data_IF_235705834757
#
_entry.id   IF_235705834757
#
_cell.length_a   1.000
_cell.length_b   1.000
_cell.length_c   1.000
_cell.angle_alpha   90.00
_cell.angle_beta   90.00
_cell.angle_gamma   90.00
#
_symmetry.space_group_name_H-M   'P 1'
#
loop_
_entity.id
_entity.type
_entity.pdbx_description
1 polymer ?
#
# COMPACT_ATOMS: atom_id res chain seq x y z
N UNK A 1 -9.90 -19.05 -4.04
CA UNK A 1 -11.42 -18.70 -3.89
C UNK A 1 -11.47 -16.66 -3.92
N UNK A 2 -10.42 -15.94 -3.87
CA UNK A 2 -10.53 -14.52 -3.06
C UNK A 2 -10.43 -13.85 -5.26
N UNK A 3 -9.73 -14.50 -6.11
CA UNK A 3 -9.43 -14.38 -7.28
C UNK A 3 -11.39 -14.45 -8.04
N UNK A 4 -12.04 -15.10 -7.37
CA UNK A 4 -13.48 -15.43 -7.87
C UNK A 4 -14.14 -14.47 -7.48
N UNK A 5 -14.03 -13.82 -5.84
CA UNK A 5 -14.94 -12.84 -5.22
C UNK A 5 -14.31 -11.33 -5.70
N UNK A 6 -13.09 -11.24 -6.26
CA UNK A 6 -12.46 -9.87 -6.66
C UNK A 6 -13.08 -9.73 -8.19
N UNK A 7 -13.38 -11.07 -9.25
CA UNK A 7 -14.38 -10.47 -10.49
C UNK A 7 -15.61 -10.32 -10.36
N UNK A 8 -16.68 -10.62 -9.14
CA UNK A 8 -18.02 -10.42 -9.62
C UNK A 8 -18.07 -8.85 -8.76
N UNK A 9 -17.43 -8.42 -8.43
CA UNK A 9 -17.61 -6.61 -7.35
C UNK A 9 -17.14 -6.09 -8.41
N UNK A 10 -18.16 -5.04 -9.35
CA UNK A 10 -18.19 -3.92 -10.59
C UNK A 10 -17.91 -2.95 -9.34
N UNK A 11 -16.27 -2.53 -8.94
CA UNK A 11 -16.33 -1.51 -8.27
C UNK A 11 -15.37 -1.00 -9.45
N UNK A 12 -15.65 0.74 -9.93
CA UNK A 12 -15.02 1.42 -10.68
C UNK A 12 -13.73 1.68 -10.51
N UNK A 13 -12.91 1.61 -9.27
CA UNK A 13 -11.43 1.26 -8.95
C UNK A 13 -11.39 -0.07 -7.80
N UNK A 14 -10.80 -0.69 -8.36
CA UNK A 14 -10.11 -1.78 -7.67
C UNK A 14 -9.54 -1.95 -6.62
N UNK A 15 -9.73 -1.98 -5.43
CA UNK A 15 -8.34 -1.48 -4.03
C UNK A 15 -8.15 -2.88 -4.14
N UNK A 16 -6.85 -3.40 -3.70
CA UNK A 16 -6.21 -4.67 -3.34
C UNK A 16 -4.97 -4.53 -2.77
N UNK A 17 -5.53 -5.29 -1.22
CA UNK A 17 -4.59 -5.52 -0.25
C UNK A 17 -4.28 -7.14 0.41
N UNK A 18 -3.69 -7.06 1.13
CA UNK A 18 -2.41 -8.11 1.19
C UNK A 18 -1.71 -8.49 2.33
N UNK A 19 -1.72 -9.43 2.74
CA UNK A 19 -1.13 -9.38 4.29
C UNK A 19 0.22 -10.19 4.04
N UNK A 20 1.55 -9.79 4.53
CA UNK A 20 2.63 -11.02 4.98
C UNK A 20 2.12 -12.19 5.74
N UNK A 21 2.44 -13.24 4.86
CA UNK A 21 2.44 -14.03 5.91
C UNK A 21 3.33 -13.99 7.40
N UNK A 22 2.68 -14.71 7.97
CA UNK A 22 3.82 -14.99 9.20
C UNK A 22 4.92 -16.15 8.60
N UNK A 23 5.25 -17.16 7.86
CA UNK A 23 6.47 -17.31 7.10
C UNK A 23 7.43 -16.55 6.72
N UNK A 24 6.88 -15.02 6.06
CA UNK A 24 7.57 -14.44 5.47
C UNK A 24 8.20 -12.72 6.41
N UNK A 25 8.13 -12.98 7.34
CA UNK A 25 8.49 -11.72 8.20
C UNK A 25 10.09 -11.24 8.49
N UNK A 26 10.68 -12.35 7.49
CA UNK A 26 12.20 -12.47 7.65
C UNK A 26 12.57 -10.89 6.62
N UNK A 27 13.87 -10.43 6.88
CA UNK A 27 13.70 -9.13 6.27
C UNK A 27 13.96 -9.31 4.69
N UNK A 28 14.73 -10.55 4.38
CA UNK A 28 15.00 -10.60 2.82
C UNK A 28 13.31 -11.76 2.79
N UNK A 29 12.46 -11.65 2.90
CA UNK A 29 11.40 -12.32 2.24
C UNK A 29 10.09 -11.21 2.34
N UNK A 30 10.62 -10.05 3.04
CA UNK A 30 9.03 -8.78 3.07
C UNK A 30 9.29 -8.67 1.33
N UNK A 31 10.26 -8.74 0.91
CA UNK A 31 10.10 -7.39 -0.01
C UNK A 31 9.53 -8.75 -1.27
N UNK A 32 10.37 -9.83 -1.06
CA UNK A 32 10.05 -10.70 -2.22
C UNK A 32 8.68 -11.41 -2.38
N UNK A 33 8.17 -11.24 -1.21
CA UNK A 33 6.49 -11.96 -0.97
C UNK A 33 5.68 -10.87 -1.62
N UNK A 34 6.01 -9.83 -1.28
CA UNK A 34 5.21 -8.78 -2.19
C UNK A 34 5.12 -8.72 -3.17
N UNK A 35 6.51 -8.23 -3.76
CA UNK A 35 6.61 -8.63 -5.00
C UNK A 35 5.89 -9.75 -5.80
N UNK A 36 6.12 -10.91 -5.57
CA UNK A 36 5.70 -12.03 -6.27
C UNK A 36 4.26 -12.22 -6.07
N UNK A 37 3.45 -11.40 -5.03
CA UNK A 37 2.53 -11.80 -4.98
C UNK A 37 1.48 -10.72 -6.00
N UNK A 38 2.02 -9.25 -6.18
CA UNK A 38 2.03 -8.36 -7.50
C UNK A 38 1.97 -8.96 -8.84
N UNK A 39 3.32 -9.89 -8.83
CA UNK A 39 3.10 -10.49 -10.38
C UNK A 39 2.42 -11.99 -10.75
N UNK A 40 2.09 -12.92 -9.59
CA UNK A 40 1.24 -13.72 -9.40
C UNK A 40 -0.28 -13.17 -9.75
N UNK A 41 -0.98 -12.24 -9.19
CA UNK A 41 -2.06 -11.17 -9.23
C UNK A 41 -1.94 -10.73 -10.76
N UNK A 42 -0.60 -10.29 -11.25
CA UNK A 42 -0.42 -9.05 -12.30
C UNK A 42 -1.39 -7.70 -12.70
N UNK A 43 -1.07 -7.31 -11.03
CA UNK A 43 -1.82 -6.42 -10.66
C UNK A 43 -1.24 -5.02 -10.92
N UNK A 44 0.73 -5.23 -10.83
CA UNK A 44 1.16 -4.07 -11.01
C UNK A 44 1.71 -2.81 -9.89
N UNK A 45 0.45 -2.79 -8.77
CA UNK A 45 0.63 -2.23 -7.58
C UNK A 45 -0.37 -2.73 -6.87
N UNK A 46 -0.26 -2.28 -5.39
CA UNK A 46 -0.70 -3.15 -4.05
C UNK A 46 -1.37 -1.42 -3.22
N UNK A 47 -2.66 -1.48 -2.73
CA UNK A 47 -3.13 -0.06 -2.48
C UNK A 47 -2.66 -0.29 -0.92
N UNK A 48 -2.61 -1.77 -0.28
CA UNK A 48 -2.26 -2.10 0.79
C UNK A 48 -1.24 -3.30 1.44
N UNK A 49 -0.20 -3.21 1.84
CA UNK A 49 0.19 -4.53 2.45
C UNK A 49 0.68 -4.36 3.91
N UNK A 50 -0.25 -5.44 4.81
CA UNK A 50 -0.62 -5.33 5.65
C UNK A 50 0.30 -6.75 6.65
N UNK A 51 0.30 -6.44 7.85
CA UNK A 51 1.17 -7.52 9.06
C UNK A 51 -0.04 -8.42 9.25
N UNK A 52 -0.14 -9.77 8.96
CA UNK A 52 -1.68 -10.32 9.10
C UNK A 52 -1.08 -10.79 10.93
N UNK A 53 -0.68 -11.31 11.11
CA UNK A 53 -0.31 -11.05 13.04
C UNK A 53 1.04 -10.77 13.41
N UNK A 54 1.50 -9.85 14.25
CA UNK A 54 2.72 -9.76 14.86
C UNK A 54 3.46 -10.81 15.15
N UNK A 55 3.82 -12.35 14.51
CA UNK A 55 4.29 -13.24 15.38
C UNK A 55 4.70 -13.72 13.89
N UNK A 56 6.41 -13.81 13.88
CA UNK A 56 6.86 -14.38 12.96
C UNK A 56 6.68 -16.00 13.07
N UNK A 57 6.90 -16.90 12.37
CA UNK A 57 7.19 -17.89 11.89
C UNK A 57 8.00 -18.57 11.31
N UNK A 58 8.68 -19.73 11.69
CA UNK A 58 10.52 -20.18 11.14
C UNK A 58 9.98 -20.73 9.68
N UNK A 59 10.22 -19.96 8.76
CA UNK A 59 10.09 -20.26 7.10
C UNK A 59 10.31 -22.16 7.08
N UNK A 60 9.82 -22.94 6.40
CA UNK A 60 10.44 -24.26 5.74
C UNK A 60 11.60 -23.95 5.53
N UNK A 61 11.34 -23.33 4.29
CA UNK A 61 12.33 -22.81 3.13
C UNK A 61 12.74 -20.75 3.29
N UNK A 62 13.59 -21.23 4.23
CA UNK A 62 14.36 -19.83 4.10
C UNK A 62 14.47 -18.54 2.96
N UNK A 63 14.77 -19.31 1.53
CA UNK A 63 15.13 -18.97 0.36
C UNK A 63 13.80 -18.25 -0.23
N UNK A 64 12.97 -19.13 0.22
CA UNK A 64 11.80 -18.83 -0.72
C UNK A 64 10.31 -18.65 -0.08
N UNK A 65 9.23 -17.69 -0.67
CA UNK A 65 8.52 -17.16 0.17
C UNK A 65 7.06 -17.53 0.31
N UNK A 66 7.65 -19.04 0.47
CA UNK A 66 6.27 -20.35 0.83
C UNK A 66 5.73 -19.80 1.59
N UNK A 67 4.19 -20.44 1.98
CA UNK A 67 3.36 -20.08 3.21
C UNK A 67 3.30 -21.17 4.00
N UNK A 68 4.53 -21.68 3.77
CA UNK A 68 5.37 -23.20 4.74
C UNK A 68 6.35 -23.04 5.57
N UNK A 69 5.57 -23.42 7.49
CA UNK A 69 6.28 -23.34 8.21
C UNK A 69 6.61 -23.95 8.71
N UNK A 70 7.79 -24.43 9.62
CA UNK A 70 8.21 -25.32 10.72
C UNK A 70 6.92 -25.73 11.74
N UNK A 71 6.88 -26.80 12.12
CA UNK A 71 5.84 -27.13 13.15
C UNK A 71 7.16 -27.81 14.08
N UNK A 72 6.37 -27.80 15.79
CA UNK A 72 7.16 -28.03 16.51
C UNK A 72 6.54 -29.75 17.05
N UNK A 73 7.53 -30.56 17.70
CA UNK A 73 6.85 -32.15 17.92
C UNK A 73 5.45 -32.25 18.11
N UNK A 74 4.88 -31.38 18.91
CA UNK A 74 3.79 -31.00 19.21
C UNK A 74 2.64 -30.55 18.01
N UNK A 75 2.91 -30.40 17.14
CA UNK A 75 2.44 -30.02 15.57
C UNK A 75 2.10 -28.06 15.61
N UNK A 76 2.62 -27.53 16.68
CA UNK A 76 1.92 -25.75 16.64
C UNK A 76 3.43 -25.46 15.52
N UNK A 77 3.42 -23.92 15.27
CA UNK A 77 4.04 -23.01 14.29
C UNK A 77 5.36 -22.84 15.66
N UNK A 78 6.30 -23.17 14.62
CA UNK A 78 7.55 -22.91 15.54
C UNK A 78 7.70 -21.16 15.37
N UNK A 79 8.10 -20.79 16.71
CA UNK A 79 7.66 -19.00 16.26
C UNK A 79 9.67 -18.81 15.96
N UNK A 80 9.86 -17.99 14.62
CA UNK A 80 11.09 -16.91 14.57
C UNK A 80 11.19 -16.07 15.78
N UNK A 81 12.54 -15.53 16.20
CA UNK A 81 13.15 -14.62 16.75
C UNK A 81 13.37 -13.51 16.40
N UNK A 82 12.24 -12.78 15.13
CA UNK A 82 12.16 -12.07 14.73
C UNK A 82 11.40 -10.61 15.03
N UNK A 83 12.00 -9.68 14.96
CA UNK A 83 11.45 -8.22 15.37
C UNK A 83 10.60 -7.94 14.56
N UNK A 84 9.03 -7.73 15.04
CA UNK A 84 7.97 -7.17 14.13
C UNK A 84 8.57 -5.57 13.59
N UNK A 85 9.43 -4.52 14.62
CA UNK A 85 10.03 -3.41 14.07
C UNK A 85 11.04 -3.66 12.61
N UNK A 86 12.10 -4.98 12.55
CA UNK A 86 12.45 -5.02 11.42
C UNK A 86 11.25 -5.82 10.35
N UNK A 87 10.64 -6.28 10.28
CA UNK A 87 9.35 -6.49 9.12
C UNK A 87 8.84 -5.06 9.03
N UNK A 88 8.61 -4.62 9.64
CA UNK A 88 8.28 -3.22 9.46
C UNK A 88 9.13 -2.45 8.58
N UNK A 89 10.14 -2.34 8.84
CA UNK A 89 11.07 -1.02 8.36
C UNK A 89 11.33 -1.82 6.79
N UNK A 90 11.43 -3.07 6.91
CA UNK A 90 11.35 -3.77 5.16
C UNK A 90 10.17 -3.24 5.12
N UNK A 91 8.93 -3.38 5.29
CA UNK A 91 7.83 -2.71 4.88
C UNK A 91 8.10 -1.51 4.39
N UNK A 92 8.18 -0.44 4.99
CA UNK A 92 8.64 0.89 4.58
C UNK A 92 9.60 1.18 3.46
N UNK A 93 10.29 -0.07 2.85
CA UNK A 93 10.87 0.59 1.69
C UNK A 93 9.87 -0.43 0.44
N UNK A 94 8.66 -0.74 0.88
CA UNK A 94 7.94 -1.31 -0.58
C UNK A 94 7.01 0.02 -0.73
N UNK A 95 6.83 1.28 0.42
CA UNK A 95 5.72 2.32 0.35
C UNK A 95 6.36 3.53 -0.61
N UNK A 96 5.88 3.42 -1.83
CA UNK A 96 5.71 4.46 -2.62
C UNK A 96 5.30 5.92 -1.66
N UNK A 97 5.92 7.17 -1.92
CA UNK A 97 5.83 8.15 -0.91
C UNK A 97 4.27 8.54 -0.84
N UNK A 98 3.28 8.90 -0.36
CA UNK A 98 2.13 8.91 -0.50
C UNK A 98 1.70 9.93 0.82
N UNK A 99 0.86 11.15 -0.08
CA UNK A 99 0.46 12.17 0.67
C UNK A 99 -0.72 11.63 1.37
N UNK A 100 -1.05 11.62 2.54
CA UNK A 100 -2.13 11.50 2.69
C UNK A 100 -3.08 12.89 3.38
N UNK A 101 -4.26 13.11 2.37
CA UNK A 101 -5.02 14.39 2.64
C UNK A 101 -4.25 15.23 1.44
N UNK A 102 -3.45 15.16 0.33
CA UNK A 102 -2.82 16.02 -0.08
C UNK A 102 -3.80 17.50 -0.03
N UNK A 103 -4.59 17.78 0.11
CA UNK A 103 -5.00 19.30 0.15
C UNK A 103 -5.22 19.46 1.75
N UNK A 104 -4.83 19.26 2.82
CA UNK A 104 -4.79 19.71 4.42
C UNK A 104 -6.54 19.63 4.54
N UNK A 105 -7.74 19.22 3.89
CA UNK A 105 -8.92 19.48 4.62
C UNK A 105 -9.13 20.70 3.84
N UNK A 106 -8.22 21.57 3.03
CA UNK A 106 -8.79 23.18 2.56
C UNK A 106 -8.01 23.75 3.75
N UNK A 107 -7.18 23.50 4.83
CA UNK A 107 -5.87 23.94 5.77
C UNK A 107 -4.84 25.30 5.11
N UNK A 108 -4.47 25.63 5.48
CA UNK A 108 -3.26 26.55 5.16
C UNK A 108 -3.45 27.54 3.81
N UNK A 109 -5.20 27.73 3.35
CA UNK A 109 -5.30 28.66 2.43
C UNK A 109 -4.75 28.28 1.11
N UNK A 110 -3.92 27.23 0.39
CA UNK A 110 -3.88 26.41 -0.82
C UNK A 110 -4.76 27.31 -1.93
N UNK A 111 -5.62 26.78 -1.93
CA UNK A 111 -7.07 27.15 -2.68
C UNK A 111 -6.55 28.85 -2.85
N UNK A 112 -6.28 29.69 -1.82
CA UNK A 112 -6.43 30.86 -2.26
C UNK A 112 -4.79 31.56 -2.81
N UNK A 113 -3.65 30.75 -2.88
CA UNK A 113 -2.34 31.04 -3.19
C UNK A 113 -2.46 31.49 -4.49
N UNK A 114 -1.72 32.91 -4.85
CA UNK A 114 -2.16 33.85 -5.83
C UNK A 114 -1.42 32.43 -6.98
N UNK A 115 -0.14 32.16 -6.82
CA UNK A 115 0.66 31.22 -7.65
C UNK A 115 0.09 30.27 -8.22
N UNK A 116 -1.16 29.42 -7.17
CA UNK A 116 -1.29 28.51 -7.23
C UNK A 116 -2.53 28.44 -7.98
N UNK A 117 -3.31 29.80 -7.84
CA UNK A 117 -4.39 30.43 -9.14
C UNK A 117 -3.81 30.53 -10.61
N UNK A 118 -2.62 31.14 -10.70
CA UNK A 118 -2.30 31.96 -11.74
C UNK A 118 -1.96 30.22 -13.06
N UNK A 119 -1.49 29.41 -11.98
CA UNK A 119 -1.61 28.05 -12.79
C UNK A 119 -2.47 27.35 -12.90
N UNK A 120 -3.53 27.21 -11.96
CA UNK A 120 -4.61 26.94 -12.82
C UNK A 120 -5.08 27.52 -13.27
N UNK A 121 -5.64 28.56 -13.70
CA UNK A 121 -5.86 29.53 -14.64
C UNK A 121 -5.82 29.29 -16.23
N UNK A 122 -4.15 29.74 -16.08
CA UNK A 122 -3.46 28.93 -17.14
C UNK A 122 -3.59 27.75 -17.63
N UNK A 123 -3.85 26.38 -17.03
CA UNK A 123 -3.92 25.79 -17.81
C UNK A 123 -5.81 25.03 -17.79
N UNK A 124 -6.63 25.71 -17.18
CA UNK A 124 -7.83 25.61 -17.00
C UNK A 124 -8.51 24.54 -16.19
N UNK A 125 -7.37 24.62 -15.18
CA UNK A 125 -8.02 23.23 -14.04
C UNK A 125 -7.95 23.91 -12.42
N UNK A 126 -8.91 22.83 -11.65
CA UNK A 126 -8.84 23.57 -10.51
C UNK A 126 -7.25 23.53 -9.99
N UNK A 127 -7.08 24.40 -8.51
CA UNK A 127 -6.20 24.28 -7.74
C UNK A 127 -5.79 23.09 -7.08
N UNK A 128 -6.85 22.17 -6.82
CA UNK A 128 -6.77 21.04 -6.86
C UNK A 128 -6.07 20.06 -7.66
N UNK A 129 -5.96 19.94 -8.47
CA UNK A 129 -5.56 19.36 -9.67
C UNK A 129 -4.12 19.97 -9.91
N UNK A 130 -3.73 21.02 -9.98
CA UNK A 130 -2.52 21.33 -9.66
C UNK A 130 -1.61 20.44 -8.60
N UNK A 131 -2.51 20.67 -7.93
CA UNK A 131 -1.89 19.95 -6.53
C UNK A 131 -1.58 18.92 -6.78
N UNK A 132 -2.56 17.97 -7.40
CA UNK A 132 -2.09 16.38 -7.57
C UNK A 132 -1.05 16.21 -8.76
N UNK A 133 -1.25 16.91 -9.54
CA UNK A 133 -0.16 16.88 -10.70
C UNK A 133 1.00 16.78 -10.04
N UNK A 134 1.60 18.08 -9.25
CA UNK A 134 2.66 18.17 -8.63
C UNK A 134 3.02 17.20 -7.69
N UNK A 135 2.30 16.76 -6.95
CA UNK A 135 2.60 15.28 -6.24
C UNK A 135 2.77 14.47 -7.01
N UNK A 136 1.86 14.24 -8.20
CA UNK A 136 2.59 12.93 -9.22
C UNK A 136 3.80 12.94 -9.94
N UNK A 137 3.73 14.31 -10.29
CA UNK A 137 5.99 15.09 -10.77
C UNK A 137 6.66 14.68 -9.96
N UNK A 138 6.48 14.40 -8.85
CA UNK A 138 7.18 13.73 -7.51
C UNK A 138 7.33 12.68 -7.16
N UNK A 139 6.30 11.90 -7.69
CA UNK A 139 6.64 10.61 -7.16
C UNK A 139 5.85 9.94 -5.72
N UNK A 140 4.73 11.06 -5.74
CA UNK A 140 4.17 11.29 -4.38
C UNK A 140 2.27 10.76 -5.25
N UNK A 141 2.21 9.30 -4.48
CA UNK A 141 0.91 9.14 -4.57
C UNK A 141 -0.04 9.84 -3.44
N UNK A 142 -1.29 10.72 -4.51
CA UNK A 142 -2.20 11.49 -3.57
C UNK A 142 -3.12 10.46 -3.20
N UNK A 143 -4.01 10.75 -1.92
CA UNK A 143 -4.91 9.74 -1.34
C UNK A 143 -5.60 11.10 -1.12
N UNK A 144 -6.76 11.81 -1.85
CA UNK A 144 -7.91 12.44 -1.32
C UNK A 144 -8.96 11.52 -0.39
N UNK A 145 -9.25 12.79 0.30
CA UNK A 145 -10.57 12.21 1.31
C UNK A 145 -11.31 13.39 0.70
N UNK A 146 -12.44 12.77 0.32
CA UNK A 146 -13.46 13.79 0.26
C UNK A 146 -15.30 12.89 1.01
N UNK A 147 -15.91 13.81 1.58
CA UNK A 147 -17.25 14.01 1.80
C UNK A 147 -18.17 14.13 1.08
N UNK A 148 -17.45 14.87 0.19
CA UNK A 148 -18.53 15.18 -0.95
C UNK A 148 -18.80 14.23 -1.64
N UNK A 149 -20.10 13.97 -2.34
CA UNK A 149 -20.43 13.24 -2.98
C UNK A 149 -19.86 13.26 -4.73
N UNK A 150 -20.28 14.44 -4.81
CA UNK A 150 -19.60 15.10 -6.40
C UNK A 150 -18.39 14.93 -6.36
N UNK A 151 -17.39 14.95 -5.53
CA UNK A 151 -16.12 14.87 -6.07
C UNK A 151 -15.56 13.23 -5.92
N UNK A 152 -16.35 12.55 -5.34
CA UNK A 152 -16.17 10.61 -5.86
C UNK A 152 -16.48 10.13 -6.99
N UNK A 153 -17.68 10.92 -7.72
CA UNK A 153 -18.31 10.38 -8.78
C UNK A 153 -17.94 10.50 -10.25
#
# INVERSE_FOLDING_TARGET
>A
MILKFLKSVKLKEKIYFIQVWNSCHNSNLVIKHCEKTIEDLGIGYLDLYLIHWPIAFKNANPSDVTIDWIKDENGYQKIAPISIRETWQEMEKLVELAAYSPLSRGKCDFFNNEILKSIADKYKKSVANVIFKWLNQRGIAAIPKSANHSHII
#
